data_IF_490456931221
#
_entry.id   IF_490456931221
#
_cell.length_a   1.000
_cell.length_b   1.000
_cell.length_c   1.000
_cell.angle_alpha   90.00
_cell.angle_beta   90.00
_cell.angle_gamma   90.00
#
_symmetry.space_group_name_H-M   'P 1'
#
loop_
_entity.id
_entity.type
_entity.pdbx_description
1 polymer ?
#
# COMPACT_ATOMS: atom_id res chain seq x y z
N UNK A 1 -15.71 24.80 -11.83
CA UNK A 1 -15.45 23.51 -12.33
C UNK A 1 -14.99 22.52 -11.16
N UNK A 2 -15.74 22.16 -10.48
CA UNK A 2 -15.41 21.85 -9.00
C UNK A 2 -15.68 20.37 -9.27
N UNK A 3 -15.37 19.24 -8.25
CA UNK A 3 -15.10 18.08 -7.94
C UNK A 3 -14.68 16.72 -8.98
N UNK A 4 -13.75 16.40 -9.13
CA UNK A 4 -13.11 15.00 -10.15
C UNK A 4 -13.38 13.95 -9.28
N UNK A 5 -14.76 14.21 -8.31
CA UNK A 5 -15.87 12.89 -8.11
C UNK A 5 -15.35 11.93 -6.73
N UNK A 6 -13.96 12.23 -6.42
CA UNK A 6 -13.73 11.05 -5.03
C UNK A 6 -13.71 11.69 -3.68
N UNK A 7 -15.05 11.67 -3.43
CA UNK A 7 -14.89 11.46 -1.76
C UNK A 7 -14.08 11.44 -0.19
N UNK A 8 -12.93 12.39 -0.51
CA UNK A 8 -12.15 11.52 0.53
C UNK A 8 -12.66 11.48 1.73
N UNK A 9 -13.67 12.34 1.94
CA UNK A 9 -13.66 12.65 3.71
C UNK A 9 -15.16 11.38 3.94
N UNK A 10 -15.53 10.56 2.92
CA UNK A 10 -16.59 9.77 3.18
C UNK A 10 -15.99 8.05 3.19
N UNK A 11 -14.60 8.24 2.04
CA UNK A 11 -14.11 7.25 1.96
C UNK A 11 -13.33 6.67 3.68
N UNK A 12 -12.66 7.69 3.95
CA UNK A 12 -12.05 8.31 5.03
C UNK A 12 -13.04 7.39 6.21
N UNK A 13 -14.73 8.40 6.89
CA UNK A 13 -15.52 8.05 7.33
C UNK A 13 -15.92 6.43 7.37
N UNK A 14 -15.84 5.60 5.95
CA UNK A 14 -16.68 4.18 5.70
C UNK A 14 -15.01 3.49 6.12
N UNK A 15 -13.81 3.56 6.07
CA UNK A 15 -12.64 3.05 6.19
C UNK A 15 -12.92 2.67 7.90
N UNK A 16 -12.64 4.09 8.59
CA UNK A 16 -12.60 4.27 10.15
C UNK A 16 -13.64 3.04 10.70
N UNK A 17 -14.89 3.22 10.51
CA UNK A 17 -16.11 2.61 11.02
C UNK A 17 -15.99 1.16 10.75
N UNK A 18 -15.71 0.77 9.73
CA UNK A 18 -15.30 -0.58 9.13
C UNK A 18 -13.85 -1.28 10.01
N UNK A 19 -13.18 -0.46 10.07
CA UNK A 19 -12.07 -1.20 10.87
C UNK A 19 -12.51 -1.05 12.21
N UNK A 20 -13.29 0.11 13.53
CA UNK A 20 -13.51 -0.04 14.23
C UNK A 20 -14.41 -1.37 14.73
N UNK A 21 -15.29 -1.31 13.60
CA UNK A 21 -16.19 -2.82 13.63
C UNK A 21 -15.71 -4.19 13.81
N UNK A 22 -14.72 -4.02 13.09
CA UNK A 22 -13.92 -5.07 13.24
C UNK A 22 -12.67 -5.45 14.13
N UNK A 23 -12.26 -4.40 15.25
CA UNK A 23 -11.60 -4.13 16.22
C UNK A 23 -12.35 -4.53 17.80
N UNK A 24 -13.72 -3.89 17.06
CA UNK A 24 -14.53 -4.26 18.26
C UNK A 24 -14.82 -5.54 18.60
N UNK A 25 -15.33 -6.37 17.63
CA UNK A 25 -15.81 -7.82 17.53
C UNK A 25 -14.82 -8.85 17.98
N UNK A 26 -13.02 -8.77 17.38
CA UNK A 26 -12.29 -9.51 17.18
C UNK A 26 -10.87 -8.31 17.84
N UNK A 27 -10.93 -7.86 19.09
CA UNK A 27 -9.71 -6.69 19.90
C UNK A 27 -8.54 -7.47 19.39
N UNK A 28 -8.43 -8.74 19.70
CA UNK A 28 -7.30 -9.29 19.58
C UNK A 28 -6.82 -9.81 17.69
N UNK A 29 -7.19 -9.42 16.64
CA UNK A 29 -7.33 -9.90 15.32
C UNK A 29 -7.58 -8.46 14.43
N UNK A 30 -6.82 -7.60 15.00
CA UNK A 30 -6.23 -6.53 14.15
C UNK A 30 -6.16 -6.77 12.84
N UNK A 31 -5.26 -7.97 12.05
CA UNK A 31 -5.68 -7.96 10.76
C UNK A 31 -6.97 -8.45 9.96
N UNK A 32 -7.66 -8.44 10.46
CA UNK A 32 -8.96 -8.33 10.15
C UNK A 32 -9.69 -6.72 9.98
N UNK A 33 -9.40 -6.04 10.58
CA UNK A 33 -9.57 -4.64 10.55
C UNK A 33 -8.68 -4.39 9.44
N UNK A 34 -7.10 -4.43 9.10
CA UNK A 34 -6.65 -4.42 7.94
C UNK A 34 -7.20 -4.67 6.62
N UNK A 35 -7.21 -5.96 6.60
CA UNK A 35 -7.97 -6.75 5.75
C UNK A 35 -9.11 -6.01 5.24
N UNK A 36 -10.04 -5.59 5.75
CA UNK A 36 -11.83 -4.74 5.09
C UNK A 36 -11.28 -3.49 4.97
N UNK A 37 -10.10 -2.72 5.40
CA UNK A 37 -9.68 -1.47 5.02
C UNK A 37 -9.10 -1.31 3.64
N UNK A 38 -8.24 -2.25 3.34
CA UNK A 38 -8.00 -2.58 2.18
C UNK A 38 -8.18 -4.07 1.12
N UNK A 39 -9.72 -4.07 1.48
CA UNK A 39 -10.73 -4.42 0.76
C UNK A 39 -11.25 -3.18 0.02
N UNK A 40 -11.53 -2.36 1.21
CA UNK A 40 -12.65 -1.32 0.93
C UNK A 40 -11.95 0.02 -0.75
N UNK A 41 -10.18 0.19 0.20
CA UNK A 41 -9.50 0.75 -1.16
C UNK A 41 -9.22 0.29 -2.28
N UNK A 42 -9.16 -0.97 -2.05
CA UNK A 42 -9.48 -2.21 -3.42
C UNK A 42 -10.24 -1.87 -4.43
N UNK A 43 -11.80 -2.04 -3.65
CA UNK A 43 -13.25 -1.47 -4.34
C UNK A 43 -13.24 -0.29 -4.61
N UNK A 44 -12.54 1.17 -3.82
CA UNK A 44 -12.62 2.37 -4.43
C UNK A 44 -11.61 2.29 -5.51
N UNK A 45 -10.30 2.52 -5.72
CA UNK A 45 -9.75 1.79 -6.90
C UNK A 45 -10.26 1.38 -7.84
N UNK A 46 -11.15 0.10 -7.84
CA UNK A 46 -11.10 -0.78 -8.98
C UNK A 46 -12.51 0.31 -9.55
N UNK A 47 -13.54 1.32 -8.61
CA UNK A 47 -14.76 2.05 -9.43
C UNK A 47 -13.78 3.21 -10.00
N UNK A 48 -12.47 3.47 -9.97
CA UNK A 48 -11.41 4.40 -10.58
C UNK A 48 -10.68 4.17 -11.85
N UNK A 49 -11.05 2.77 -12.29
CA UNK A 49 -9.91 1.78 -13.11
C UNK A 49 -9.96 2.53 -14.30
N UNK A 50 -11.30 3.63 -14.95
CA UNK A 50 -11.36 4.04 -15.55
C UNK A 50 -10.80 5.11 -16.02
N UNK A 51 -10.08 5.36 -14.54
CA UNK A 51 -9.01 6.89 -14.75
C UNK A 51 -7.69 5.71 -14.57
N UNK A 52 -7.39 5.51 -15.14
CA UNK A 52 -5.78 4.95 -14.49
C UNK A 52 -4.36 5.55 -15.32
N UNK A 53 -4.33 7.18 -15.47
CA UNK A 53 -3.90 7.93 -15.13
C UNK A 53 -3.55 8.86 -13.74
N UNK A 54 -5.04 8.51 -13.03
CA UNK A 54 -4.66 9.09 -11.56
C UNK A 54 -4.59 7.91 -10.77
N UNK A 55 -4.45 6.82 -10.91
CA UNK A 55 -4.03 5.62 -10.44
C UNK A 55 -2.11 5.85 -10.13
N UNK A 56 -1.98 6.12 -9.03
CA UNK A 56 -0.43 6.17 -9.23
C UNK A 56 0.04 5.02 -9.02
N UNK A 57 -0.31 3.67 -8.71
CA UNK A 57 0.08 2.44 -8.56
C UNK A 57 0.38 1.76 -9.35
N UNK A 58 1.61 1.95 -10.48
CA UNK A 58 2.29 0.37 -11.51
C UNK A 58 4.03 0.76 -11.16
N UNK A 59 4.70 -1.26 -11.68
CA UNK A 59 5.54 -0.86 -11.81
C UNK A 59 6.70 0.40 -12.17
N UNK A 60 7.56 1.07 -11.49
CA UNK A 60 8.30 2.40 -11.71
C UNK A 60 7.54 3.67 -12.15
N UNK A 61 6.17 3.36 -10.69
CA UNK A 61 5.60 5.03 -11.10
C UNK A 61 6.18 5.74 -9.75
N UNK A 62 5.71 6.93 -10.18
CA UNK A 62 6.73 8.28 -9.60
C UNK A 62 6.51 8.71 -8.04
N UNK A 63 5.02 8.03 -7.80
CA UNK A 63 4.06 8.14 -6.74
C UNK A 63 3.99 8.12 -5.54
N UNK A 64 4.19 7.03 -5.28
CA UNK A 64 3.63 6.08 -4.22
C UNK A 64 5.16 4.70 -3.97
N UNK A 65 6.22 4.46 -4.55
CA UNK A 65 6.83 3.21 -4.18
C UNK A 65 8.28 4.36 -3.79
N UNK A 66 8.42 5.58 -3.90
CA UNK A 66 9.51 6.42 -4.21
C UNK A 66 9.60 6.93 -3.00
N UNK A 67 8.82 7.29 -2.13
CA UNK A 67 8.45 8.18 -0.65
C UNK A 67 8.39 6.77 0.18
N UNK A 68 8.84 6.65 1.51
CA UNK A 68 7.98 5.77 2.56
C UNK A 68 6.64 5.99 2.71
N UNK A 69 5.79 5.08 2.50
CA UNK A 69 4.15 5.00 2.76
C UNK A 69 4.66 4.05 4.11
N UNK A 70 3.75 4.53 4.94
CA UNK A 70 3.74 3.94 6.25
C UNK A 70 2.32 3.05 6.35
N UNK A 71 3.21 1.41 6.69
CA UNK A 71 1.85 0.75 6.82
C UNK A 71 2.04 0.51 7.90
N UNK A 72 0.49 0.23 8.46
CA UNK A 72 0.28 -0.33 9.88
C UNK A 72 0.78 -1.98 9.60
N UNK A 73 1.09 -1.88 11.63
CA UNK A 73 1.56 -3.40 11.34
C UNK A 73 0.76 -4.87 11.04
N UNK A 74 -0.64 -4.47 10.93
CA UNK A 74 -1.61 -5.52 10.93
C UNK A 74 -1.92 -5.63 8.70
N UNK A 75 -1.07 -4.39 8.43
CA UNK A 75 -0.75 -4.40 7.12
C UNK A 75 0.22 -5.11 6.43
N UNK A 76 1.23 -5.28 7.29
CA UNK A 76 2.38 -5.88 6.90
C UNK A 76 2.50 -7.31 7.43
N UNK A 77 1.53 -7.77 8.03
CA UNK A 77 1.16 -9.02 8.64
C UNK A 77 0.21 -10.07 7.46
N UNK A 78 -0.56 -9.29 6.94
CA UNK A 78 -1.45 -9.78 5.68
C UNK A 78 -0.68 -9.40 4.22
N UNK A 79 0.52 -8.32 3.97
CA UNK A 79 1.31 -8.95 3.18
C UNK A 79 2.14 -9.94 2.89
N UNK A 80 2.98 -10.32 4.23
CA UNK A 80 3.64 -11.35 4.67
C UNK A 80 2.59 -12.62 4.25
N UNK A 81 1.63 -12.97 4.85
CA UNK A 81 0.69 -13.99 4.33
C UNK A 81 0.19 -13.75 2.99
N UNK A 82 0.39 -12.63 2.36
CA UNK A 82 -0.13 -13.08 1.04
C UNK A 82 1.15 -13.23 0.15
N UNK A 83 2.60 -13.28 0.38
CA UNK A 83 3.51 -13.11 -0.38
C UNK A 83 4.35 -14.78 0.42
N UNK A 84 3.68 -15.43 1.53
CA UNK A 84 4.03 -16.51 1.84
C UNK A 84 3.27 -17.97 0.98
N UNK A 85 2.32 -17.08 0.54
CA UNK A 85 0.98 -18.14 -0.08
C UNK A 85 1.52 -18.28 -1.67
N UNK A 86 2.11 -17.00 -2.01
CA UNK A 86 1.79 -17.00 -3.49
C UNK A 86 3.24 -17.19 -3.73
N UNK A 87 3.94 -16.84 -3.06
CA UNK A 87 5.33 -17.04 -3.82
C UNK A 87 6.35 -18.02 -3.31
N UNK A 88 7.08 -19.12 -3.74
CA UNK A 88 7.89 -19.69 -3.47
C UNK A 88 9.05 -19.12 -2.92
N UNK A 89 9.82 -19.87 -1.84
CA UNK A 89 11.24 -19.54 -1.57
C UNK A 89 11.97 -18.67 -2.22
N UNK A 90 12.05 -19.72 -3.48
CA UNK A 90 13.63 -18.68 -4.14
C UNK A 90 12.97 -17.68 -5.14
N UNK A 91 11.70 -17.58 -4.76
CA UNK A 91 11.10 -15.90 -5.12
C UNK A 91 11.25 -14.62 -4.41
N UNK A 92 10.86 -15.56 -3.04
CA UNK A 92 11.13 -14.36 -1.99
C UNK A 92 12.54 -13.73 -1.94
N UNK A 93 13.17 -15.08 -1.60
CA UNK A 93 15.03 -14.58 -1.54
C UNK A 93 15.32 -13.69 -2.64
N UNK A 94 15.06 -13.63 -4.11
CA UNK A 94 15.38 -12.69 -4.68
C UNK A 94 14.62 -11.23 -4.80
N UNK A 95 13.47 -11.32 -4.13
CA UNK A 95 13.10 -10.15 -4.03
C UNK A 95 13.44 -9.64 -2.57
N UNK A 96 13.99 -10.27 -1.40
CA UNK A 96 14.62 -9.74 0.06
C UNK A 96 16.03 -8.91 -1.22
N UNK A 97 16.54 -10.10 -1.97
CA UNK A 97 18.12 -9.05 -2.46
C UNK A 97 17.70 -8.14 -3.10
N UNK A 98 16.67 -7.92 -3.88
CA UNK A 98 16.40 -6.72 -4.79
C UNK A 98 15.80 -5.86 -3.85
N UNK A 99 15.35 -5.53 -2.85
CA UNK A 99 14.66 -4.95 -1.27
C UNK A 99 15.94 -4.12 -1.23
N UNK A 100 16.63 -5.13 -0.57
CA UNK A 100 18.05 -4.39 0.35
C UNK A 100 19.17 -3.53 -0.51
N UNK A 101 19.29 -3.96 -2.32
CA UNK A 101 19.51 -3.47 -2.83
C UNK A 101 19.19 -1.97 -2.73
N UNK A 102 18.27 -1.65 -3.11
CA UNK A 102 16.99 -0.73 -3.17
C UNK A 102 17.26 0.12 -2.06
N UNK A 103 17.62 -0.82 -0.79
CA UNK A 103 17.65 0.15 0.79
C UNK A 103 18.94 0.84 0.71
N UNK A 104 19.91 0.77 0.22
CA UNK A 104 21.06 0.89 0.23
C UNK A 104 21.50 2.68 -0.78
N UNK A 105 20.90 2.23 -2.33
CA UNK A 105 20.97 3.05 -2.76
C UNK A 105 19.63 4.17 -2.34
N UNK A 106 18.69 4.05 -1.40
CA UNK A 106 17.66 5.26 -0.75
C UNK A 106 18.15 5.67 0.30
N UNK A 107 19.49 4.68 1.03
CA UNK A 107 19.98 5.28 2.32
C UNK A 107 20.08 6.64 2.66
N UNK A 108 19.96 7.19 3.49
CA UNK A 108 20.31 9.04 3.71
C UNK A 108 19.71 9.85 2.89
N UNK A 109 18.54 9.08 1.79
CA UNK A 109 18.17 10.47 1.02
C UNK A 109 16.50 10.60 1.72
N UNK A 110 16.20 12.10 1.46
CA UNK A 110 14.83 12.40 2.24
C UNK A 110 14.02 12.32 0.96
N UNK A 111 12.70 12.50 1.31
CA UNK A 111 11.42 11.85 0.33
C UNK A 111 11.69 12.96 -0.97
N UNK A 112 12.50 14.01 -0.92
CA UNK A 112 12.44 15.15 -2.23
C UNK A 112 13.27 14.36 -3.57
N UNK A 113 14.57 14.20 -2.31
CA UNK A 113 15.51 13.67 -3.01
C UNK A 113 15.34 12.25 -3.67
N UNK A 114 14.27 11.54 -3.17
CA UNK A 114 13.97 10.30 -3.65
C UNK A 114 13.18 10.14 -4.75
N UNK A 115 12.05 11.11 -4.51
CA UNK A 115 12.04 11.38 -5.93
C UNK A 115 12.28 12.06 -7.11
N UNK A 116 13.39 12.69 -6.79
CA UNK A 116 14.57 13.34 -7.76
C UNK A 116 15.17 12.34 -8.81
N UNK A 117 15.83 10.95 -7.68
CA UNK A 117 16.63 10.12 -8.12
C UNK A 117 16.20 9.26 -9.14
N UNK A 118 14.17 9.16 -8.83
CA UNK A 118 13.67 8.21 -9.55
C UNK A 118 14.49 6.53 -9.87
N UNK A 119 14.51 6.54 -8.73
CA UNK A 119 14.83 4.52 -8.21
C UNK A 119 13.58 4.10 -8.68
N UNK A 120 13.65 2.82 -9.71
CA UNK A 120 12.12 2.45 -9.68
C UNK A 120 12.34 1.18 -8.54
N UNK A 121 11.28 1.05 -8.15
CA UNK A 121 10.62 -0.32 -7.34
C UNK A 121 10.69 -1.47 -7.70
N UNK A 122 11.47 -2.31 -7.09
CA UNK A 122 11.81 -3.74 -7.80
C UNK A 122 10.70 -4.61 -8.35
#
# INVERSE_FOLDING_TARGET
MTSDGFDIATFRRHCTNSALAELTAHPNESHRAASVVIDLADQAAARWAFNLDAIACGPGCGSCCQVNVAILEPEADLLARHLYRHQSTGQLERMRDQLNRLAVRVSGLDDEERLACRIPCP
#
